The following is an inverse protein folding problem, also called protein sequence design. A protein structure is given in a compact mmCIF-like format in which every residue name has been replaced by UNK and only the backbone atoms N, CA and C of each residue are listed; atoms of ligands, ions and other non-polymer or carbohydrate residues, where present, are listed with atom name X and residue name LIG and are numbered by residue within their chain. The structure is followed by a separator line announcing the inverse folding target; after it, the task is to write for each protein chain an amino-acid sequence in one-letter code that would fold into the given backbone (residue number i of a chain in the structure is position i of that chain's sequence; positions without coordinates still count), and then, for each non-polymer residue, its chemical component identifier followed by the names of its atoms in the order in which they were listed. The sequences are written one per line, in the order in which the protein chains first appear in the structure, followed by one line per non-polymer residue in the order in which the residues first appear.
data_IF_636656104270
#
_entry.id   IF_636656104270
#
_cell.length_a   1.000
_cell.length_b   1.000
_cell.length_c   1.000
_cell.angle_alpha   90.00
_cell.angle_beta   90.00
_cell.angle_gamma   90.00
#
_symmetry.space_group_name_H-M   'P 1'
#
loop_
_entity.id
_entity.type
_entity.pdbx_description
1 polymer ?
#
# COMPACT_ATOMS: atom_id res chain seq x y z
N UNK A 1 -13.26 -14.16 24.00
CA UNK A 1 -12.42 -13.75 23.07
C UNK A 1 -13.69 -12.98 21.71
N UNK A 2 -13.85 -12.31 21.33
CA UNK A 2 -14.31 -12.09 19.99
C UNK A 2 -13.92 -13.35 18.60
N UNK A 3 -14.98 -14.04 18.31
CA UNK A 3 -14.11 -15.14 16.98
C UNK A 3 -13.71 -14.29 15.76
N UNK A 4 -12.41 -14.97 16.09
CA UNK A 4 -11.27 -14.50 15.10
C UNK A 4 -11.64 -14.16 13.79
N UNK A 5 -11.34 -12.99 13.04
CA UNK A 5 -12.36 -12.67 11.15
C UNK A 5 -10.92 -13.38 10.75
N UNK A 6 -9.56 -13.54 11.36
CA UNK A 6 -8.58 -13.79 10.26
C UNK A 6 -7.84 -14.74 11.23
N UNK A 7 -7.21 -15.96 10.36
CA UNK A 7 -6.52 -17.03 10.90
C UNK A 7 -5.26 -16.93 10.23
N UNK A 8 -4.33 -17.95 10.61
CA UNK A 8 -2.66 -17.86 10.05
C UNK A 8 -2.89 -19.21 9.45
N UNK A 9 -1.90 -19.42 8.57
CA UNK A 9 -2.00 -21.12 7.84
C UNK A 9 -0.97 -21.49 6.88
N UNK A 10 -0.20 -22.20 6.69
CA UNK A 10 1.17 -22.11 5.81
C UNK A 10 0.83 -22.69 4.32
N UNK A 11 -0.64 -23.13 4.23
CA UNK A 11 -0.54 -24.30 2.87
C UNK A 11 -2.00 -24.14 2.96
N UNK A 12 -3.00 -24.20 1.52
CA UNK A 12 -4.74 -24.19 1.19
C UNK A 12 -4.49 -25.82 0.63
N UNK A 13 -3.45 -27.05 1.17
CA UNK A 13 -3.41 -28.08 0.31
C UNK A 13 -2.98 -28.42 -0.92
N UNK A 14 -2.17 -29.36 -0.82
CA UNK A 14 -1.39 -29.70 -2.42
C UNK A 14 0.15 -28.94 -2.67
N UNK A 15 0.94 -30.48 -2.27
CA UNK A 15 2.48 -29.86 -2.42
C UNK A 15 3.49 -28.53 -2.22
N UNK A 16 3.61 -28.51 -1.22
CA UNK A 16 4.36 -27.25 -1.42
C UNK A 16 4.32 -26.71 -0.22
N UNK A 17 5.49 -26.00 1.04
CA UNK A 17 5.09 -24.90 1.76
C UNK A 17 5.54 -23.48 1.18
N UNK A 18 4.75 -22.68 1.09
CA UNK A 18 4.76 -21.30 0.25
C UNK A 18 3.82 -20.29 1.20
N UNK A 19 3.55 -20.41 2.45
CA UNK A 19 3.10 -19.65 3.74
C UNK A 19 4.09 -18.87 4.59
N UNK A 20 3.44 -18.09 5.42
CA UNK A 20 2.58 -18.22 6.02
C UNK A 20 1.76 -17.42 5.35
N UNK A 21 0.02 -17.79 5.44
CA UNK A 21 -0.58 -16.49 4.92
C UNK A 21 -1.72 -16.65 6.05
N UNK A 22 -2.45 -14.59 5.49
CA UNK A 22 -3.42 -14.55 6.88
C UNK A 22 -4.52 -14.61 5.82
N UNK A 23 -5.91 -15.43 6.50
CA UNK A 23 -6.84 -15.75 5.85
C UNK A 23 -7.80 -15.74 6.73
N UNK A 24 -9.11 -14.79 5.61
CA UNK A 24 -9.93 -13.96 6.86
C UNK A 24 -11.04 -15.08 6.69
N UNK A 25 -11.82 -14.65 7.89
CA UNK A 25 -13.14 -16.01 8.47
C UNK A 25 -14.03 -15.98 7.83
N UNK A 26 -14.66 -16.95 7.51
CA UNK A 26 -15.20 -17.67 6.16
C UNK A 26 -14.89 -17.46 4.78
N UNK A 27 -13.91 -17.64 4.77
CA UNK A 27 -12.67 -18.14 3.30
C UNK A 27 -12.31 -19.16 3.91
N UNK A 28 -12.86 -20.45 3.14
CA UNK A 28 -12.27 -21.39 2.89
C UNK A 28 -11.59 -21.85 1.73
N UNK A 29 -10.53 -23.19 1.57
CA UNK A 29 -9.80 -23.54 0.39
C UNK A 29 -10.68 -23.91 -0.53
N UNK A 30 -10.69 -23.37 -1.51
CA UNK A 30 -11.32 -23.65 -2.84
C UNK A 30 -13.10 -23.26 -3.13
N UNK A 31 -13.26 -22.39 -2.70
CA UNK A 31 -14.52 -21.30 -2.53
C UNK A 31 -13.89 -19.91 -3.06
N UNK A 32 -14.53 -19.28 -4.41
CA UNK A 32 -14.41 -18.32 -4.71
C UNK A 32 -14.57 -17.37 -3.78
N UNK A 33 -13.26 -15.97 -3.58
CA UNK A 33 -13.41 -15.15 -2.98
C UNK A 33 -14.23 -13.89 -3.75
N UNK A 34 -15.36 -13.78 -2.87
CA UNK A 34 -16.65 -13.16 -3.23
C UNK A 34 -16.42 -12.05 -2.16
N UNK A 35 -16.97 -10.43 -2.49
CA UNK A 35 -16.69 -9.68 -1.56
C UNK A 35 -18.35 -8.51 -2.04
N UNK A 36 -18.99 -8.28 -0.91
CA UNK A 36 -20.00 -6.96 -1.41
C UNK A 36 -19.54 -5.95 -0.82
N UNK A 37 -20.01 -4.92 -1.82
CA UNK A 37 -19.99 -3.41 -1.31
C UNK A 37 -21.26 -2.58 -1.73
N UNK A 38 -21.82 -2.26 -0.66
CA UNK A 38 -23.11 -1.30 -0.78
C UNK A 38 -22.90 -0.25 -0.99
N UNK A 39 -23.42 1.00 -2.12
CA UNK A 39 -23.23 2.19 -2.05
C UNK A 39 -21.61 3.03 -2.80
N UNK A 40 -21.21 2.15 -3.94
CA UNK A 40 -20.11 2.60 -4.37
C UNK A 40 -20.63 2.86 -5.91
N UNK A 41 -21.37 3.06 -6.36
CA UNK A 41 -22.14 3.62 -7.90
C UNK A 41 -23.55 4.37 -7.09
N UNK A 42 -23.52 5.48 -8.01
CA UNK A 42 -24.80 6.48 -7.67
C UNK A 42 -26.21 5.47 -7.68
N UNK A 43 -26.99 6.27 -6.89
CA UNK A 43 -28.24 5.68 -6.45
C UNK A 43 -29.40 5.50 -7.92
N UNK A 44 -29.20 5.99 -9.16
CA UNK A 44 -29.74 5.76 -9.94
C UNK A 44 -29.22 4.43 -11.00
N UNK A 45 -28.67 3.89 -10.62
CA UNK A 45 -27.89 2.50 -11.45
C UNK A 45 -28.79 1.48 -11.15
N UNK A 46 -29.32 0.72 -12.48
CA UNK A 46 -29.44 -0.77 -12.48
C UNK A 46 -28.86 -1.56 -12.30
N UNK A 47 -29.26 -2.67 -11.77
CA UNK A 47 -28.63 -3.88 -12.16
C UNK A 47 -28.27 -4.10 -13.26
N UNK A 48 -26.93 -5.23 -13.65
CA UNK A 48 -26.56 -5.32 -14.74
C UNK A 48 -24.87 -5.75 -14.82
N UNK A 49 -24.41 -6.76 -15.10
CA UNK A 49 -23.46 -7.39 -15.15
C UNK A 49 -22.30 -6.51 -16.05
N UNK A 50 -21.38 -6.01 -15.40
CA UNK A 50 -20.10 -4.67 -15.84
C UNK A 50 -19.16 -5.90 -15.98
N UNK A 51 -18.76 -6.28 -17.44
CA UNK A 51 -17.63 -6.96 -17.52
C UNK A 51 -17.10 -5.98 -17.76
N UNK A 52 -15.54 -5.82 -16.80
CA UNK A 52 -14.66 -5.55 -17.26
C UNK A 52 -13.73 -6.33 -17.87
N UNK A 53 -12.73 -5.92 -18.86
CA UNK A 53 -12.07 -6.34 -19.61
C UNK A 53 -11.16 -7.33 -18.99
N UNK A 54 -11.27 -9.11 -19.32
CA UNK A 54 -10.56 -9.91 -18.65
C UNK A 54 -9.42 -9.98 -18.47
N UNK A 55 -8.79 -9.86 -17.28
CA UNK A 55 -7.23 -9.31 -17.39
C UNK A 55 -6.89 -11.15 -17.02
N UNK A 56 -6.15 -11.47 -18.12
CA UNK A 56 -6.39 -13.13 -18.58
C UNK A 56 -4.79 -13.57 -17.32
N UNK A 57 -4.73 -14.12 -16.57
CA UNK A 57 -3.52 -15.02 -15.81
C UNK A 57 -2.45 -15.71 -17.26
N UNK A 58 -1.13 -15.74 -17.07
CA UNK A 58 -0.79 -16.69 -18.06
C UNK A 58 -0.48 -18.23 -17.59
N UNK A 59 -1.52 -19.22 -18.30
CA UNK A 59 -1.48 -20.42 -17.36
C UNK A 59 -0.68 -21.33 -19.16
N UNK A 60 -0.34 -22.39 -18.29
CA UNK A 60 0.38 -23.30 -19.68
C UNK A 60 -0.73 -23.94 -20.37
N UNK A 61 -1.96 -23.74 -19.91
CA UNK A 61 -3.61 -23.86 -20.13
C UNK A 61 -4.40 -23.25 -21.12
N UNK A 62 -5.48 -23.18 -21.95
CA UNK A 62 -5.81 -22.10 -22.68
C UNK A 62 -7.07 -21.78 -21.96
N UNK A 63 -6.99 -21.32 -20.50
CA UNK A 63 -8.44 -21.16 -20.17
C UNK A 63 -8.68 -19.37 -19.99
N UNK A 64 -10.01 -19.11 -20.87
CA UNK A 64 -10.94 -17.99 -20.60
C UNK A 64 -11.13 -17.23 -19.66
N UNK A 65 -10.51 -17.23 -18.59
CA UNK A 65 -10.91 -17.13 -16.93
C UNK A 65 -10.57 -16.11 -16.77
N UNK A 66 -11.17 -14.61 -15.99
CA UNK A 66 -10.85 -13.42 -15.49
C UNK A 66 -10.44 -13.70 -14.29
N UNK A 67 -9.40 -13.55 -13.83
CA UNK A 67 -9.06 -13.60 -12.32
C UNK A 67 -9.68 -12.47 -11.35
N UNK A 68 -10.03 -11.62 -11.87
CA UNK A 68 -11.11 -10.22 -11.37
C UNK A 68 -12.04 -10.18 -12.06
N UNK A 69 -14.16 -10.70 -11.60
CA UNK A 69 -14.82 -10.21 -12.35
C UNK A 69 -15.69 -9.36 -11.30
N UNK A 70 -16.01 -8.16 -11.86
CA UNK A 70 -17.33 -6.97 -11.20
C UNK A 70 -18.40 -7.31 -11.72
N UNK A 71 -19.25 -7.57 -10.99
CA UNK A 71 -20.95 -7.20 -11.23
C UNK A 71 -21.34 -6.57 -10.49
N UNK A 72 -22.86 -5.86 -10.87
CA UNK A 72 -23.38 -4.43 -9.93
C UNK A 72 -24.88 -4.86 -9.95
N UNK A 73 -25.70 -5.19 -8.87
CA UNK A 73 -26.38 -5.57 -8.31
C UNK A 73 -27.20 -4.72 -7.65
N UNK A 74 -28.68 -4.69 -7.41
CA UNK A 74 -29.17 -4.37 -6.67
C UNK A 74 -29.46 -5.50 -6.11
N UNK A 75 -29.25 -5.15 -4.53
CA UNK A 75 -29.61 -5.69 -3.12
C UNK A 75 -31.25 -6.54 -3.23
N UNK A 76 -31.51 -7.82 -3.00
CA UNK A 76 -32.93 -8.16 -2.63
C UNK A 76 -33.33 -7.63 -1.42
N UNK A 77 -34.52 -7.26 -1.46
CA UNK A 77 -35.48 -6.24 -0.22
C UNK A 77 -35.25 -4.90 -0.11
N UNK A 78 -35.43 -4.04 1.01
CA UNK A 78 -35.73 -2.82 1.17
C UNK A 78 -34.49 -1.84 0.95
N UNK A 79 -33.32 -2.21 0.19
CA UNK A 79 -32.08 -1.33 0.34
C UNK A 79 -32.31 -0.43 -0.92
N UNK A 80 -32.66 0.61 -0.83
CA UNK A 80 -32.24 1.48 -2.22
C UNK A 80 -31.15 1.57 -2.48
N UNK A 81 -30.04 1.22 -2.15
CA UNK A 81 -28.29 1.34 -2.86
C UNK A 81 -27.88 0.25 -3.60
N UNK A 82 -27.25 0.43 -4.58
CA UNK A 82 -27.03 -0.67 -5.61
C UNK A 82 -25.24 -0.88 -4.95
N UNK A 83 -25.20 -2.24 -5.09
CA UNK A 83 -24.01 -2.81 -4.61
C UNK A 83 -23.49 -3.44 -5.79
N UNK A 84 -21.73 -3.30 -5.34
CA UNK A 84 -20.32 -3.89 -6.06
C UNK A 84 -20.75 -5.13 -5.69
N UNK A 85 -20.36 -6.51 -7.02
CA UNK A 85 -19.95 -8.31 -6.23
C UNK A 85 -18.42 -8.13 -6.85
N UNK A 86 -17.58 -8.27 -5.75
CA UNK A 86 -16.26 -8.63 -7.03
C UNK A 86 -15.91 -9.87 -6.48
N UNK A 87 -15.36 -10.99 -7.29
CA UNK A 87 -14.91 -12.46 -7.42
C UNK A 87 -13.56 -12.49 -7.80
N UNK A 88 -12.88 -13.56 -7.07
CA UNK A 88 -11.69 -13.63 -7.71
C UNK A 88 -11.12 -14.84 -7.72
N UNK A 89 -10.91 -15.40 -8.95
CA UNK A 89 -10.73 -17.03 -8.97
C UNK A 89 -10.38 -17.80 -7.88
N UNK A 90 -10.98 -18.83 -7.84
CA UNK A 90 -10.64 -19.64 -6.41
C UNK A 90 -9.11 -20.53 -6.66
N UNK A 91 -8.65 -20.68 -8.29
CA UNK A 91 -7.16 -21.55 -8.57
C UNK A 91 -6.09 -20.53 -8.28
N UNK A 92 -6.27 -19.08 -8.40
CA UNK A 92 -5.58 -18.28 -8.22
C UNK A 92 -5.53 -17.78 -6.87
N UNK A 93 -6.71 -17.84 -5.81
CA UNK A 93 -6.60 -16.65 -4.69
C UNK A 93 -6.18 -17.48 -3.54
N UNK A 94 -6.51 -19.22 -3.63
CA UNK A 94 -5.96 -20.19 -2.69
C UNK A 94 -4.28 -20.56 -3.63
N UNK A 95 -3.75 -19.99 -4.37
CA UNK A 95 -2.96 -20.82 -4.72
C UNK A 95 -1.57 -21.03 -3.73
N UNK A 96 -0.85 -21.50 -3.97
CA UNK A 96 0.83 -21.72 -3.09
C UNK A 96 1.86 -21.43 -4.08
N UNK A 97 1.34 -21.56 -5.15
CA UNK A 97 2.78 -21.44 -6.51
C UNK A 97 3.28 -20.27 -6.76
N UNK A 98 4.47 -19.51 -6.88
CA UNK A 98 4.90 -18.22 -6.85
C UNK A 98 4.53 -17.79 -8.09
N UNK A 99 4.26 -18.21 -9.14
CA UNK A 99 4.27 -18.01 -10.94
C UNK A 99 2.90 -17.28 -10.72
N UNK A 100 2.07 -18.55 -10.04
CA UNK A 100 0.53 -18.04 -9.37
C UNK A 100 0.40 -16.68 -8.63
N UNK A 101 0.79 -16.55 -8.04
CA UNK A 101 0.99 -15.28 -7.31
C UNK A 101 1.42 -14.17 -7.50
N UNK A 102 2.60 -14.32 -8.38
CA UNK A 102 3.10 -13.17 -9.33
C UNK A 102 1.71 -12.56 -10.16
N UNK A 103 1.52 -13.50 -10.42
CA UNK A 103 0.53 -13.67 -11.68
C UNK A 103 -1.20 -12.43 -11.34
N UNK A 104 -1.30 -13.10 -10.35
CA UNK A 104 -2.22 -12.52 -9.31
C UNK A 104 -2.54 -11.39 -8.77
N UNK A 105 -0.77 -10.34 -8.60
CA UNK A 105 -0.33 -9.52 -8.25
C UNK A 105 -0.55 -8.71 -9.45
N UNK A 106 0.25 -8.72 -10.29
CA UNK A 106 0.21 -8.03 -11.40
C UNK A 106 -1.47 -7.83 -11.72
N UNK A 107 -2.30 -8.91 -11.64
CA UNK A 107 -4.12 -8.48 -12.61
C UNK A 107 -4.59 -8.08 -11.42
N UNK A 108 -4.57 -7.87 -10.32
CA UNK A 108 -4.94 -6.73 -9.35
C UNK A 108 -4.71 -5.61 -9.52
N UNK A 109 -3.61 -5.28 -10.06
CA UNK A 109 -2.64 -3.86 -10.14
C UNK A 109 -3.71 -3.26 -11.79
N UNK A 110 -4.03 -4.38 -12.75
CA UNK A 110 -4.77 -4.18 -13.91
C UNK A 110 -5.96 -3.48 -13.54
N UNK A 111 -6.90 -4.74 -12.46
CA UNK A 111 -8.12 -4.49 -12.37
C UNK A 111 -8.02 -3.24 -11.11
N UNK A 112 -6.80 -2.53 -10.67
CA UNK A 112 -7.25 -1.27 -9.87
C UNK A 112 -7.48 -0.09 -10.88
N UNK A 113 -6.52 -0.39 -11.84
CA UNK A 113 -6.64 0.32 -13.09
C UNK A 113 -7.80 0.65 -14.50
N UNK A 114 -8.43 -0.43 -13.91
CA UNK A 114 -10.19 -0.63 -14.63
C UNK A 114 -11.10 -0.39 -13.96
N UNK A 115 -10.93 -0.55 -12.46
CA UNK A 115 -11.96 0.01 -11.69
C UNK A 115 -12.02 1.41 -11.59
N UNK A 116 -10.59 2.22 -11.51
CA UNK A 116 -10.61 3.66 -11.36
C UNK A 116 -11.11 4.40 -12.98
N UNK A 117 -10.93 3.77 -13.94
CA UNK A 117 -11.59 4.26 -15.17
C UNK A 117 -12.67 4.47 -15.06
N UNK A 118 -13.44 3.25 -14.60
CA UNK A 118 -15.02 3.31 -13.99
C UNK A 118 -15.63 4.40 -13.20
N UNK A 119 -14.82 4.94 -13.16
CA UNK A 119 -15.44 6.13 -12.27
C UNK A 119 -15.53 7.36 -13.29
N UNK A 120 -14.70 7.56 -14.61
CA UNK A 120 -14.88 8.75 -15.19
C UNK A 120 -15.95 8.58 -16.52
N UNK A 121 -16.08 7.54 -16.40
CA UNK A 121 -17.44 7.11 -17.52
C UNK A 121 -18.75 6.91 -17.18
N UNK A 122 -20.17 6.83 -17.77
CA UNK A 122 -21.55 7.77 -17.40
C UNK A 122 -21.96 6.51 -16.97
N UNK A 123 -22.00 4.90 -17.44
CA UNK A 123 -22.71 4.14 -17.38
C UNK A 123 -22.06 2.86 -17.77
N UNK A 124 -21.67 2.11 -16.13
CA UNK A 124 -22.58 2.23 -15.15
C UNK A 124 -20.76 3.27 -13.91
N UNK A 125 -21.13 4.33 -13.50
CA UNK A 125 -20.00 4.85 -13.04
C UNK A 125 -20.28 4.68 -11.30
N UNK A 126 -18.91 3.99 -10.80
CA UNK A 126 -18.62 4.04 -9.84
C UNK A 126 -18.24 5.62 -9.08
N UNK A 127 -18.57 5.72 -7.99
CA UNK A 127 -18.75 7.15 -7.77
C UNK A 127 -17.45 7.48 -7.19
N UNK A 128 -16.68 8.70 -7.55
CA UNK A 128 -15.37 9.34 -7.08
C UNK A 128 -15.03 8.44 -5.80
N UNK A 129 -13.72 7.69 -6.02
CA UNK A 129 -13.22 7.21 -4.37
C UNK A 129 -13.58 6.24 -4.64
N UNK A 130 -14.40 5.68 -4.87
CA UNK A 130 -15.22 3.55 -4.69
C UNK A 130 -14.11 3.16 -5.25
N UNK A 131 -13.09 3.09 -6.10
CA UNK A 131 -12.47 2.27 -6.70
C UNK A 131 -11.60 1.39 -5.30
N UNK A 132 -10.76 2.95 -4.97
CA UNK A 132 -9.95 2.75 -3.80
C UNK A 132 -11.04 1.85 -2.22
N UNK A 133 -12.26 2.41 -2.42
CA UNK A 133 -12.82 1.04 -1.18
C UNK A 133 -13.26 -0.08 -1.95
N UNK A 134 -13.21 -0.22 -3.11
CA UNK A 134 -12.70 -1.70 -3.50
C UNK A 134 -12.31 -2.43 -3.31
N UNK A 135 -10.99 -1.72 -4.05
CA UNK A 135 -9.44 -2.33 -3.83
C UNK A 135 -9.30 -3.12 -2.50
N UNK A 136 -9.36 -1.74 -1.16
CA UNK A 136 -9.30 -1.52 -0.19
C UNK A 136 -9.62 -3.15 0.43
N UNK A 137 -11.56 -3.31 0.46
CA UNK A 137 -11.88 -4.18 0.51
C UNK A 137 -11.92 -5.86 -0.02
N UNK A 138 -11.16 -5.75 -0.93
CA UNK A 138 -10.61 -6.86 -1.56
C UNK A 138 -9.32 -7.51 -0.54
N UNK A 139 -7.94 -6.54 -0.39
CA UNK A 139 -7.01 -6.83 0.20
C UNK A 139 -7.43 -7.33 1.58
N UNK A 140 -8.54 -6.67 2.26
CA UNK A 140 -9.34 -7.38 2.98
C UNK A 140 -9.32 -8.78 3.01
N UNK A 141 -10.43 -9.22 2.08
CA UNK A 141 -10.83 -10.37 1.70
C UNK A 141 -9.94 -11.52 0.71
N UNK A 142 -8.71 -11.19 0.67
CA UNK A 142 -8.33 -12.59 0.15
C UNK A 142 -7.08 -12.87 1.19
N UNK A 143 -6.97 -14.39 0.57
CA UNK A 143 -5.84 -14.51 1.35
C UNK A 143 -4.82 -14.07 0.63
N UNK A 144 -4.28 -13.69 1.88
CA UNK A 144 -2.49 -13.12 1.31
C UNK A 144 -1.49 -13.92 2.38
N UNK A 145 -0.32 -14.21 1.16
CA UNK A 145 0.57 -14.54 2.09
C UNK A 145 1.66 -12.78 2.87
N UNK A 146 2.54 -12.87 3.94
CA UNK A 146 2.55 -12.00 4.46
C UNK A 146 3.78 -10.91 4.00
N UNK A 147 4.48 -11.42 2.79
CA UNK A 147 5.25 -10.66 1.43
C UNK A 147 4.46 -9.91 0.76
N UNK A 148 3.20 -10.32 1.23
CA UNK A 148 2.18 -9.85 -0.26
C UNK A 148 0.95 -8.70 0.65
N UNK A 149 1.00 -8.71 1.92
CA UNK A 149 -0.16 -7.47 2.52
C UNK A 149 0.13 -6.14 1.71
N UNK A 150 1.60 -5.92 2.28
CA UNK A 150 2.01 -4.68 1.62
C UNK A 150 1.61 -3.80 -0.11
N UNK A 151 2.22 -5.03 -0.65
CA UNK A 151 1.56 -5.21 -2.14
C UNK A 151 0.23 -5.15 -2.45
N UNK A 152 -0.42 -5.47 -1.78
CA UNK A 152 -2.41 -5.00 -1.86
C UNK A 152 -2.05 -4.10 -1.28
N UNK A 153 -2.09 -3.38 0.06
CA UNK A 153 -2.78 -2.40 0.45
C UNK A 153 -1.82 -0.85 0.18
N UNK A 154 -0.37 -1.44 0.02
CA UNK A 154 0.21 0.36 -0.50
C UNK A 154 0.66 0.04 -1.74
N UNK A 155 0.69 -0.80 -2.73
CA UNK A 155 1.66 -1.58 -3.83
C UNK A 155 2.96 -1.14 -4.11
N UNK A 156 3.43 -1.79 -2.21
CA UNK A 156 4.56 -1.51 -2.33
C UNK A 156 5.17 -2.91 -3.39
N UNK A 157 6.22 -2.15 -3.94
CA UNK A 157 7.25 -3.45 -5.18
C UNK A 157 8.33 -3.18 -4.61
N UNK A 158 9.25 -4.12 -4.19
CA UNK A 158 10.81 -4.17 -3.64
C UNK A 158 11.66 -4.47 -4.93
N UNK A 159 10.92 -4.83 -6.15
CA UNK A 159 11.73 -5.02 -7.28
C UNK A 159 11.49 -3.61 -7.90
N UNK A 160 11.02 -3.15 -7.86
CA UNK A 160 10.78 -1.74 -8.70
C UNK A 160 11.06 -0.57 -7.36
N UNK A 161 11.25 -0.64 -6.30
CA UNK A 161 11.66 0.48 -5.13
C UNK A 161 10.47 0.95 -4.84
N UNK A 162 9.24 0.63 -5.14
CA UNK A 162 8.56 1.73 -4.90
C UNK A 162 7.48 1.27 -3.94
N UNK A 163 6.75 2.65 -3.84
CA UNK A 163 5.36 2.71 -2.88
C UNK A 163 4.29 3.44 -3.00
N UNK A 164 3.17 3.60 -2.74
CA UNK A 164 2.34 4.57 -2.55
C UNK A 164 2.03 5.01 -1.49
N UNK A 165 1.95 6.58 -1.35
CA UNK A 165 1.82 7.38 -0.33
C UNK A 165 -0.25 7.19 -0.32
N UNK A 166 -0.81 7.02 0.75
CA UNK A 166 -2.24 7.34 1.13
C UNK A 166 -2.57 7.89 2.21
N UNK A 167 -4.06 8.39 1.65
CA UNK A 167 -4.27 9.84 3.14
C UNK A 167 -4.11 8.95 4.18
N UNK A 168 -3.56 9.74 5.64
CA UNK A 168 -3.34 9.26 6.73
C UNK A 168 -2.10 9.09 6.72
N UNK A 169 -1.82 8.40 5.96
CA UNK A 169 -0.02 8.01 6.29
C UNK A 169 0.95 9.07 6.54
N UNK A 170 2.25 9.16 7.39
CA UNK A 170 2.93 10.16 7.45
C UNK A 170 4.17 9.53 6.64
N UNK A 171 5.33 10.77 5.98
CA UNK A 171 6.27 10.72 5.54
C UNK A 171 7.39 10.91 6.36
N UNK A 172 8.25 10.39 6.87
CA UNK A 172 9.59 10.99 7.63
C UNK A 172 10.35 11.06 6.57
N UNK A 173 11.03 12.52 6.33
CA UNK A 173 11.82 12.97 5.78
C UNK A 173 13.29 13.72 6.65
N UNK A 174 14.16 12.28 6.90
CA UNK A 174 15.44 12.50 7.00
C UNK A 174 16.91 13.55 5.69
N UNK A 175 16.69 14.69 6.08
CA UNK A 175 17.51 15.88 5.22
C UNK A 175 19.24 15.79 5.40
N UNK A 176 20.16 15.70 4.18
CA UNK A 176 21.30 15.54 3.88
C UNK A 176 21.43 16.93 3.41
N UNK A 177 21.88 17.61 3.80
CA UNK A 177 22.36 18.66 2.63
C UNK A 177 23.75 18.81 2.13
N UNK A 178 24.29 18.99 1.17
CA UNK A 178 25.52 19.08 0.76
C UNK A 178 26.30 20.46 1.15
N UNK A 179 27.42 20.21 1.86
CA UNK A 179 28.06 21.10 2.39
C UNK A 179 29.64 21.34 1.67
N UNK A 180 29.05 22.84 0.72
CA UNK A 180 30.08 22.89 0.24
C UNK A 180 31.06 24.07 1.12
N UNK A 181 32.60 23.40 1.37
CA UNK A 181 34.28 24.52 1.58
C UNK A 181 35.03 24.59 0.89
N UNK A 182 35.49 24.22 -0.10
CA UNK A 182 36.40 24.53 -1.01
C UNK A 182 36.35 23.34 -2.70
N UNK A 183 36.81 24.30 -3.14
CA UNK A 183 36.68 23.72 -4.62
C UNK A 183 38.31 22.38 -4.70
N UNK A 184 37.67 21.25 -5.44
CA UNK A 184 39.03 20.40 -5.80
C UNK A 184 40.22 21.04 -5.60
N UNK A 185 41.26 20.37 -4.87
CA UNK A 185 42.64 20.85 -5.00
C UNK A 185 43.01 22.67 -3.92
N UNK A 186 42.10 22.65 -3.49
CA UNK A 186 41.89 24.29 -2.21
C UNK A 186 42.14 23.32 -1.01
N UNK A 187 42.80 23.72 0.19
CA UNK A 187 42.72 23.51 1.51
C UNK A 187 41.26 23.91 1.47
N UNK A 188 41.03 22.47 2.09
CA UNK A 188 39.52 22.52 2.83
C UNK A 188 38.87 21.45 1.70
N UNK A 189 39.55 20.89 0.48
CA UNK A 189 38.55 20.51 -0.13
C UNK A 189 37.73 19.34 0.10
N UNK A 190 38.71 18.46 1.16
CA UNK A 190 38.27 17.10 1.61
C UNK A 190 37.57 17.39 3.15
N UNK A 191 36.73 18.40 3.05
CA UNK A 191 35.93 19.04 4.43
C UNK A 191 34.20 18.98 3.65
N UNK A 192 34.40 18.69 2.29
CA UNK A 192 32.80 18.70 1.60
C UNK A 192 32.15 18.02 1.44
N UNK A 193 31.23 17.74 1.87
CA UNK A 193 30.13 16.39 1.52
C UNK A 193 28.85 16.66 2.61
N UNK A 194 28.01 15.46 2.15
CA UNK A 194 26.74 15.30 3.01
C UNK A 194 26.53 15.35 4.28
N UNK A 195 25.93 16.29 5.31
CA UNK A 195 25.71 16.46 6.49
C UNK A 195 24.10 16.17 6.83
N UNK A 196 23.54 15.40 7.95
CA UNK A 196 22.83 15.49 8.56
C UNK A 196 22.23 17.11 8.66
N UNK A 197 20.90 17.14 8.27
CA UNK A 197 20.39 18.92 8.13
C UNK A 197 19.15 18.89 9.15
N UNK A 198 18.60 17.63 9.25
CA UNK A 198 17.24 17.38 10.49
C UNK A 198 16.39 16.60 9.74
N UNK A 199 15.21 16.34 10.24
CA UNK A 199 14.26 15.70 9.82
C UNK A 199 12.66 16.16 9.97
N UNK A 200 11.79 15.44 9.17
CA UNK A 200 10.55 16.34 9.43
C UNK A 200 9.72 15.26 8.96
N UNK A 201 8.41 15.13 9.73
CA UNK A 201 7.56 14.39 9.86
C UNK A 201 6.17 15.03 8.83
N UNK A 202 6.03 14.68 7.51
CA UNK A 202 4.85 15.35 6.92
C UNK A 202 3.76 14.74 6.90
N UNK A 203 2.53 14.85 7.35
CA UNK A 203 0.95 14.19 6.96
C UNK A 203 0.61 14.00 5.54
N UNK A 204 0.27 12.91 5.17
CA UNK A 204 -0.46 12.99 4.01
C UNK A 204 -2.02 12.78 4.11
N UNK A 205 -2.68 13.65 3.21
CA UNK A 205 -3.98 14.14 3.42
C UNK A 205 -4.25 14.27 1.88
N UNK A 206 -6.39 13.84 2.50
CA UNK A 206 -7.04 13.85 1.14
C UNK A 206 -7.59 14.96 1.08
N UNK A 207 -7.20 16.01 0.14
CA UNK A 207 -7.98 17.20 -0.23
C UNK A 207 -9.35 16.83 -0.80
N UNK A 208 -10.74 17.95 -0.54
CA UNK A 208 -11.80 17.85 -0.95
C UNK A 208 -12.17 17.69 -2.39
N UNK A 209 -11.44 18.30 -3.67
CA UNK A 209 -10.60 18.14 -4.91
C UNK A 209 -10.11 16.50 -4.67
N UNK A 210 -9.96 15.34 -4.07
CA UNK A 210 -9.67 14.00 -4.43
C UNK A 210 -8.22 13.92 -4.43
N UNK A 211 -7.46 15.25 -4.43
CA UNK A 211 -5.96 15.20 -4.48
C UNK A 211 -5.20 14.94 -3.12
N UNK A 212 -3.99 14.52 -3.23
CA UNK A 212 -3.08 14.26 -2.10
C UNK A 212 -2.55 15.71 -2.05
N UNK A 213 -2.08 15.53 -0.58
CA UNK A 213 -1.34 16.91 -0.20
C UNK A 213 -0.41 16.81 0.80
N UNK A 214 0.92 16.82 0.70
CA UNK A 214 1.50 17.08 2.47
C UNK A 214 0.71 18.14 3.31
N UNK A 215 1.18 17.93 4.87
CA UNK A 215 0.60 19.06 5.74
C UNK A 215 -0.59 19.71 6.00
N UNK A 216 -1.34 19.25 6.65
CA UNK A 216 -2.56 19.20 6.76
C UNK A 216 -2.96 21.09 7.03
N UNK A 217 -1.66 22.07 7.34
CA UNK A 217 -1.96 23.25 7.36
C UNK A 217 -2.16 24.27 5.97
N UNK A 218 -0.79 23.61 5.27
CA UNK A 218 -0.37 24.28 4.16
C UNK A 218 -1.25 23.65 3.09
N UNK A 219 -1.82 22.35 3.00
CA UNK A 219 -3.05 21.69 2.22
C UNK A 219 -4.22 22.57 2.41
N UNK A 220 -4.67 23.78 3.16
CA UNK A 220 -5.89 24.31 3.31
C UNK A 220 -5.57 25.63 2.64
N UNK A 221 -4.45 25.80 2.28
CA UNK A 221 -4.41 27.35 1.13
C UNK A 221 -4.99 27.04 -0.33
N UNK A 222 -6.10 28.12 -0.69
CA UNK A 222 -6.40 27.99 -1.41
C UNK A 222 -5.86 28.22 -2.85
N UNK A 223 -4.98 29.70 -2.83
CA UNK A 223 -4.22 29.98 -3.63
C UNK A 223 -2.78 29.57 -3.53
N UNK A 224 -2.47 28.05 -2.98
CA UNK A 224 -1.36 27.50 -2.78
C UNK A 224 0.04 28.50 -2.43
N UNK A 225 0.89 27.56 -3.05
CA UNK A 225 2.43 28.27 -2.88
C UNK A 225 3.25 28.17 -4.38
N UNK A 226 2.49 29.27 -5.01
CA UNK A 226 2.94 29.29 -6.71
C UNK A 226 4.97 29.62 -6.36
N UNK A 227 5.67 28.68 -6.86
CA UNK A 227 7.10 29.05 -7.18
C UNK A 227 6.25 29.83 -9.08
N UNK A 228 7.49 30.49 -9.47
CA UNK A 228 7.28 31.14 -10.67
C UNK A 228 9.01 31.25 -11.20
N UNK A 229 9.14 30.52 -12.46
CA UNK A 229 8.48 29.35 -12.88
C UNK A 229 9.28 27.89 -12.64
N UNK A 230 8.59 26.87 -11.74
CA UNK A 230 9.26 25.53 -12.18
C UNK A 230 8.73 25.28 -13.65
N UNK A 231 9.47 25.36 -14.82
CA UNK A 231 9.68 24.58 -16.37
C UNK A 231 10.33 23.38 -16.17
N UNK A 232 11.29 23.13 -15.13
CA UNK A 232 11.74 22.40 -15.20
C UNK A 232 11.38 21.04 -14.52
N UNK A 233 11.45 19.75 -14.99
CA UNK A 233 11.08 18.95 -14.80
C UNK A 233 12.54 17.63 -14.66
N UNK A 234 12.50 16.75 -13.34
CA UNK A 234 11.71 17.15 -12.36
C UNK A 234 11.89 18.26 -11.96
N UNK A 235 11.09 18.53 -10.55
CA UNK A 235 11.27 19.47 -9.61
C UNK A 235 12.56 19.67 -8.53
N UNK A 236 12.82 20.52 -7.89
CA UNK A 236 13.37 19.77 -6.74
C UNK A 236 13.02 20.28 -5.52
N UNK A 237 12.97 19.22 -4.42
CA UNK A 237 12.66 19.91 -2.98
C UNK A 237 13.60 19.80 -2.09
N UNK A 238 14.05 20.77 -1.47
CA UNK A 238 15.15 21.40 -0.65
C UNK A 238 14.64 21.28 0.66
N UNK A 239 13.68 21.70 0.65
CA UNK A 239 12.40 21.39 1.79
C UNK A 239 10.68 20.76 2.24
N UNK A 240 10.23 20.72 2.77
CA UNK A 240 8.33 20.55 2.50
C UNK A 240 7.77 21.85 2.37
N UNK A 241 8.00 22.60 1.87
CA UNK A 241 7.67 23.90 1.33
C UNK A 241 7.38 23.60 -0.38
N UNK A 242 8.15 22.67 -1.00
CA UNK A 242 8.62 22.12 -2.13
C UNK A 242 7.64 21.39 -2.48
N UNK A 243 6.79 20.95 -1.04
CA UNK A 243 5.78 19.97 -1.76
C UNK A 243 4.78 19.96 -1.64
N UNK A 244 4.35 21.55 -1.84
CA UNK A 244 3.37 22.34 -0.98
C UNK A 244 3.29 23.11 -2.66
N UNK A 245 3.53 23.04 -3.53
CA UNK A 245 3.51 23.97 -4.67
C UNK A 245 2.50 23.26 -4.97
N UNK A 246 1.64 24.91 -5.80
CA UNK A 246 0.49 25.24 -6.51
C UNK A 246 0.62 23.77 -7.97
N UNK A 247 -0.21 23.63 -8.15
CA UNK A 247 -0.12 21.63 -8.96
C UNK A 247 0.40 20.77 -8.85
N UNK A 248 1.19 20.69 -7.54
CA UNK A 248 1.68 19.19 -7.13
C UNK A 248 0.44 18.11 -7.02
N UNK A 249 -0.55 18.81 -6.08
CA UNK A 249 -1.91 17.86 -5.56
C UNK A 249 -1.80 16.86 -6.57
N UNK A 250 -1.83 15.50 -6.32
CA UNK A 250 -2.39 14.16 -7.48
C UNK A 250 -3.15 13.56 -7.07
N UNK A 251 -4.05 12.94 -7.33
CA UNK A 251 -4.62 11.67 -7.07
C UNK A 251 -3.84 10.65 -6.54
N UNK A 252 -3.01 10.36 -7.21
CA UNK A 252 -2.31 9.33 -6.70
C UNK A 252 -0.67 9.73 -6.59
N UNK A 253 0.13 9.64 -5.30
CA UNK A 253 1.23 9.60 -4.97
C UNK A 253 1.92 8.52 -4.56
N UNK A 254 3.73 8.45 -5.39
CA UNK A 254 4.39 7.34 -5.19
C UNK A 254 5.68 7.87 -4.96
N UNK A 255 6.11 6.80 -4.28
CA UNK A 255 8.00 6.78 -3.48
C UNK A 255 8.83 6.06 -4.54
N UNK A 256 9.70 6.49 -4.90
CA UNK A 256 10.59 5.78 -6.05
C UNK A 256 12.15 5.50 -5.31
N UNK A 257 12.24 4.84 -4.56
CA UNK A 257 14.17 4.85 -4.53
C UNK A 257 14.99 4.72 -5.61
N UNK A 258 16.53 5.21 -5.74
CA UNK A 258 17.22 4.48 -6.30
C UNK A 258 17.68 3.56 -5.76
N UNK A 259 18.60 3.00 -6.62
CA UNK A 259 19.22 1.82 -6.71
C UNK A 259 20.43 1.71 -6.20
N UNK A 260 20.92 2.71 -5.93
CA UNK A 260 22.09 3.34 -5.45
C UNK A 260 22.30 4.51 -5.05
N UNK A 261 23.23 5.41 -4.21
CA UNK A 261 23.31 6.60 -3.70
C UNK A 261 24.90 7.23 -3.80
N UNK A 262 25.03 8.25 -4.12
CA UNK A 262 26.58 8.92 -4.44
C UNK A 262 27.34 9.11 -2.90
N UNK A 263 28.32 9.01 -2.63
CA UNK A 263 29.21 8.48 -1.77
C UNK A 263 29.37 10.05 -0.50
N UNK A 264 29.25 9.70 0.98
CA UNK A 264 28.93 11.07 1.46
C UNK A 264 30.00 12.15 1.40
N UNK A 265 31.25 11.70 1.19
CA UNK A 265 32.32 12.61 0.24
C UNK A 265 32.30 12.77 -1.38
N UNK A 266 31.49 12.46 -1.91
CA UNK A 266 31.61 12.32 -3.55
C UNK A 266 31.60 14.54 -3.15
N UNK A 267 32.83 14.97 -3.81
CA UNK A 267 33.13 16.26 -4.47
C UNK A 267 32.43 16.36 -5.72
N UNK A 268 31.91 15.40 -6.38
CA UNK A 268 31.40 15.27 -7.74
C UNK A 268 29.95 15.92 -8.01
N UNK A 269 30.01 17.46 -8.23
CA UNK A 269 28.84 18.50 -8.48
C UNK A 269 29.03 18.47 -9.92
N UNK A 270 29.31 17.36 -10.83
CA UNK A 270 29.12 17.41 -12.20
C UNK A 270 28.22 15.95 -13.03
N UNK A 271 27.31 16.50 -13.37
CA UNK A 271 26.69 15.66 -14.06
C UNK A 271 25.08 15.58 -13.82
N UNK A 272 24.32 14.74 -14.21
CA UNK A 272 22.91 14.05 -13.75
C UNK A 272 22.75 12.92 -12.37
N UNK A 273 24.10 12.84 -11.84
CA UNK A 273 24.22 11.65 -11.02
C UNK A 273 24.40 12.05 -9.38
N UNK A 274 24.08 14.09 -9.68
CA UNK A 274 23.50 14.44 -8.15
C UNK A 274 22.15 14.74 -8.07
N UNK A 275 21.39 13.91 -8.67
CA UNK A 275 19.76 13.56 -8.72
C UNK A 275 19.64 12.10 -8.43
N UNK A 276 20.81 11.65 -7.82
CA UNK A 276 20.22 10.28 -7.00
C UNK A 276 19.71 10.02 -5.85
N UNK A 277 18.45 11.19 -5.86
CA UNK A 277 17.84 11.19 -4.53
C UNK A 277 16.76 10.27 -5.01
N UNK A 278 15.26 9.95 -3.83
CA UNK A 278 14.58 9.40 -3.97
C UNK A 278 13.47 10.41 -4.74
N UNK A 279 12.50 9.47 -5.59
CA UNK A 279 11.29 10.49 -6.68
C UNK A 279 10.44 10.36 -6.00
N UNK A 280 9.71 11.34 -5.59
CA UNK A 280 8.05 11.42 -5.57
C UNK A 280 7.45 11.92 -6.81
N UNK A 281 6.97 10.73 -7.51
CA UNK A 281 5.60 10.92 -8.47
C UNK A 281 4.26 11.20 -7.91
N UNK A 282 3.32 11.86 -8.69
CA UNK A 282 2.45 12.33 -8.91
C UNK A 282 1.83 11.59 -9.87
N UNK A 283 0.36 11.31 -10.16
CA UNK A 283 -0.85 11.75 -11.10
C UNK A 283 -2.02 11.34 -11.13
N UNK A 284 -3.06 11.64 -12.17
CA UNK A 284 -4.16 11.56 -11.64
C UNK A 284 -4.92 10.39 -11.86
N UNK A 285 -4.03 9.65 -12.19
CA UNK A 285 -4.62 8.01 -12.57
C UNK A 285 -4.16 7.05 -12.23
N UNK A 286 -3.92 5.88 -11.89
CA UNK A 286 -3.30 4.81 -11.44
C UNK A 286 -2.39 4.01 -12.75
N UNK A 287 -3.42 4.61 -13.61
CA UNK A 287 -2.72 3.92 -14.80
C UNK A 287 -1.68 5.13 -15.24
N UNK A 288 -1.54 6.01 -15.44
CA UNK A 288 -0.75 6.76 -15.59
C UNK A 288 0.89 7.32 -14.68
N UNK A 289 0.46 6.80 -12.76
CA UNK A 289 1.28 6.52 -12.19
C UNK A 289 2.20 5.26 -12.08
N UNK A 290 1.18 4.14 -12.88
CA UNK A 290 2.05 2.99 -13.63
C UNK A 290 3.01 3.13 -14.76
N UNK A 291 2.67 4.01 -15.51
CA UNK A 291 3.35 4.21 -16.36
C UNK A 291 4.45 4.83 -16.31
N UNK A 292 4.13 5.87 -14.88
CA UNK A 292 5.50 6.85 -14.69
C UNK A 292 6.32 6.37 -14.29
N UNK A 293 5.98 5.09 -13.20
CA UNK A 293 7.12 4.76 -12.23
C UNK A 293 7.93 3.66 -13.37
N UNK A 294 7.49 2.77 -14.22
CA UNK A 294 8.48 1.99 -15.47
C UNK A 294 9.11 3.28 -15.83
N UNK A 295 8.89 3.99 -16.41
CA UNK A 295 10.13 4.90 -17.33
C UNK A 295 10.72 5.39 -15.99
N UNK A 296 10.42 5.72 -15.12
CA UNK A 296 11.34 6.03 -13.86
C UNK A 296 12.92 5.02 -13.57
N UNK A 297 11.61 3.66 -13.62
CA UNK A 297 12.86 2.95 -13.08
C UNK A 297 13.55 2.33 -14.38
N UNK A 298 13.12 2.12 -15.33
CA UNK A 298 13.77 1.84 -16.61
C UNK A 298 14.99 2.91 -17.20
N UNK A 299 15.23 4.13 -16.49
CA UNK A 299 16.05 4.91 -16.67
C UNK A 299 15.62 5.92 -17.62
N UNK A 300 14.28 5.69 -18.24
CA UNK A 300 13.77 6.72 -19.54
C UNK A 300 13.63 8.13 -19.01
N UNK A 301 13.20 8.23 -18.16
CA UNK A 301 12.54 10.00 -18.00
C UNK A 301 12.63 9.85 -16.53
N UNK A 302 13.24 10.65 -15.94
CA UNK A 302 12.76 11.12 -14.29
C UNK A 302 11.81 11.92 -14.18
N UNK A 303 10.69 12.83 -15.07
CA UNK A 303 9.52 13.12 -15.46
C UNK A 303 8.45 12.24 -15.46
N UNK A 304 9.16 10.38 -15.38
CA UNK A 304 7.73 9.65 -15.87
C UNK A 304 7.28 9.99 -17.19
N UNK A 305 6.45 8.89 -17.82
CA UNK A 305 5.66 9.32 -19.11
C UNK A 305 4.23 8.77 -18.68
N UNK A 306 3.29 9.79 -19.20
CA UNK A 306 1.60 9.57 -19.13
C UNK A 306 1.24 9.26 -20.72
N UNK A 307 0.13 8.28 -20.30
CA UNK A 307 -1.13 8.06 -21.12
C UNK A 307 -1.72 9.31 -21.76
N UNK A 308 -1.34 8.93 -23.53
CA UNK A 308 -1.81 10.63 -24.01
C UNK A 308 -2.98 11.50 -23.51
N UNK A 309 -2.77 12.78 -23.93
CA UNK A 309 -4.27 13.66 -23.14
C UNK A 309 -4.48 13.41 -21.74
N UNK A 310 -3.71 12.78 -21.07
CA UNK A 310 -3.45 13.03 -19.22
C UNK A 310 -3.00 14.43 -18.64
N UNK A 311 -3.58 15.03 -17.39
CA UNK A 311 -2.70 15.67 -16.91
C UNK A 311 -1.24 15.74 -16.63
N UNK A 312 -0.46 16.41 -16.25
CA UNK A 312 1.22 16.37 -16.18
C UNK A 312 1.39 15.74 -14.66
N UNK A 313 2.21 14.19 -15.40
CA UNK A 313 2.49 14.23 -14.36
C UNK A 313 3.82 14.73 -13.36
N UNK A 314 2.97 14.84 -11.66
CA UNK A 314 4.23 15.44 -11.20
C UNK A 314 5.55 14.82 -10.94
N UNK A 315 6.64 14.82 -10.86
CA UNK A 315 7.88 14.64 -10.41
C UNK A 315 8.72 15.45 -9.64
N UNK A 316 9.84 15.34 -8.51
CA UNK A 316 10.02 15.57 -7.43
C UNK A 316 10.83 14.64 -7.30
N UNK A 317 12.72 15.55 -7.33
CA UNK A 317 13.42 15.18 -6.40
C UNK A 317 13.91 15.81 -5.59
N UNK A 318 14.19 15.08 -4.22
CA UNK A 318 15.15 15.67 -3.42
C UNK A 318 16.31 16.33 -3.16
N UNK A 319 16.38 17.71 -2.97
CA UNK A 319 17.78 17.82 -2.93
C UNK A 319 18.72 17.09 -2.00
N UNK A 320 19.84 16.46 -2.27
CA UNK A 320 20.76 16.13 -1.42
C UNK A 320 21.09 14.33 -1.17
N UNK A 321 21.18 14.22 0.04
CA UNK A 321 20.83 12.76 0.43
C UNK A 321 19.69 12.75 1.41
N UNK A 322 18.39 12.31 0.67
CA UNK A 322 17.76 12.48 1.70
C UNK A 322 17.13 10.76 1.76
N UNK A 323 16.92 10.45 3.05
CA UNK A 323 15.91 9.22 2.93
C UNK A 323 14.86 9.49 3.53
N UNK A 324 13.37 8.92 2.85
CA UNK A 324 12.68 9.03 2.66
C UNK A 324 11.60 7.37 3.23
N UNK A 325 11.02 7.85 4.57
CA UNK A 325 10.63 6.73 5.38
C UNK A 325 8.51 6.88 5.72
N UNK A 326 8.38 6.48 4.67
CA UNK A 326 6.62 6.04 4.85
C UNK A 326 6.24 5.64 5.83
N UNK A 327 5.39 6.13 6.65
CA UNK A 327 4.88 5.75 7.98
C UNK A 327 3.44 5.73 8.23
N UNK A 328 2.75 4.61 9.13
CA UNK A 328 1.53 4.46 9.29
C UNK A 328 1.43 4.34 10.67
N UNK A 329 -0.19 4.73 11.16
CA UNK A 329 -0.24 4.69 12.38
C UNK A 329 -1.01 3.37 12.89
N UNK A 330 -0.70 2.83 14.00
CA UNK A 330 -0.94 2.10 14.80
C UNK A 330 -1.32 1.98 16.10
N UNK A 331 -2.17 1.29 16.67
CA UNK A 331 -2.60 2.02 18.17
C UNK A 331 -1.77 0.05 18.97
N UNK A 332 -0.89 0.57 19.58
CA UNK A 332 -0.17 -0.40 20.77
C UNK A 332 -0.47 0.11 22.12
N UNK A 333 -1.34 -0.95 23.21
CA UNK A 333 -1.91 -1.03 24.09
C UNK A 333 -2.51 0.60 24.64
N UNK A 334 -3.37 0.94 23.26
CA UNK A 334 -4.48 1.81 23.73
C UNK A 334 -3.98 3.11 23.25
N UNK A 335 -2.16 3.43 22.96
CA UNK A 335 -1.57 4.57 22.51
C UNK A 335 -1.32 4.67 21.57
N UNK A 336 -1.87 5.38 20.35
CA UNK A 336 -0.86 5.73 18.97
C UNK A 336 0.20 5.72 18.65
N UNK A 337 0.60 5.25 17.82
CA UNK A 337 2.38 5.11 17.62
C UNK A 337 2.53 5.29 15.73
N UNK A 338 3.66 6.09 14.81
CA UNK A 338 3.61 6.23 13.78
C UNK A 338 5.00 4.87 13.96
N UNK A 339 4.99 4.11 12.80
CA UNK A 339 5.84 2.99 12.84
C UNK A 339 5.61 3.07 10.90
N UNK A 340 7.40 2.61 10.61
CA UNK A 340 7.77 2.41 9.16
C UNK A 340 6.66 1.40 8.39
N UNK A 341 6.20 1.77 7.22
CA UNK A 341 5.54 0.71 6.37
C UNK A 341 6.52 -0.57 6.45
N UNK A 342 6.19 -1.83 6.79
CA UNK A 342 6.92 -2.91 7.07
C UNK A 342 7.13 -3.14 7.91
N UNK A 343 6.63 -2.63 9.32
CA UNK A 343 6.90 -2.57 10.77
C UNK A 343 5.70 -4.17 10.93
N UNK A 344 6.48 -5.33 11.56
CA UNK A 344 5.82 -6.41 12.01
C UNK A 344 5.02 -6.78 13.30
N UNK A 345 4.36 -7.54 13.37
CA UNK A 345 3.87 -7.63 15.19
C UNK A 345 4.98 -7.71 15.94
N UNK A 346 5.83 -8.93 15.47
CA UNK A 346 7.37 -9.00 16.39
C UNK A 346 8.39 -7.95 16.57
N UNK A 347 8.07 -6.90 15.34
CA UNK A 347 9.32 -5.77 15.95
C UNK A 347 8.57 -5.11 17.13
N UNK A 348 7.20 -4.94 17.36
CA UNK A 348 6.51 -4.31 18.10
C UNK A 348 6.55 -4.46 19.38
N UNK A 349 5.94 -6.41 18.90
CA UNK A 349 6.76 -7.26 20.50
C UNK A 349 7.95 -6.89 21.27
N UNK A 350 8.68 -7.12 20.41
CA UNK A 350 10.39 -6.86 20.71
C UNK A 350 10.55 -6.06 21.49
N UNK A 351 9.32 -4.59 21.49
CA UNK A 351 10.22 -3.60 22.22
C UNK A 351 9.62 -3.68 23.91
N UNK A 352 8.77 -4.69 24.28
CA UNK A 352 8.76 -4.61 25.48
C UNK A 352 8.80 -6.43 26.07
N UNK A 353 8.78 -7.57 25.43
CA UNK A 353 9.23 -8.83 25.49
C UNK A 353 10.03 -9.34 24.39
N UNK A 354 11.37 -9.75 24.46
CA UNK A 354 11.77 -10.80 23.55
C UNK A 354 11.01 -12.37 23.28
N UNK A 355 10.02 -12.32 21.88
CA UNK A 355 9.39 -13.49 22.30
C UNK A 355 10.77 -14.05 21.83
N UNK A 356 11.55 -15.19 22.05
CA UNK A 356 12.11 -16.56 21.99
C UNK A 356 11.22 -17.02 21.16
N UNK A 357 12.29 -17.46 20.13
CA UNK A 357 11.62 -18.47 18.64
C UNK A 357 11.29 -19.56 19.53
N UNK A 358 10.01 -19.45 19.34
CA UNK A 358 9.20 -20.39 20.35
C UNK A 358 10.09 -21.71 19.60
N UNK A 359 9.90 -22.79 20.88
CA UNK A 359 10.69 -23.77 20.58
C UNK A 359 9.53 -24.46 20.37
N UNK A 360 9.66 -25.18 18.76
CA UNK A 360 8.21 -26.38 18.47
C UNK A 360 8.52 -27.74 19.75
N UNK A 361 7.76 -27.62 20.73
CA UNK A 361 7.54 -29.01 21.66
C UNK A 361 6.30 -29.52 20.80
N UNK A 362 6.80 -30.97 19.99
CA UNK A 362 5.86 -32.35 19.71
C UNK A 362 4.89 -31.62 19.10
N UNK A 363 5.08 -30.63 17.67
CA UNK A 363 4.23 -29.94 16.96
C UNK A 363 3.14 -29.07 17.78
N UNK A 364 3.12 -28.58 18.72
CA UNK A 364 2.33 -27.43 19.64
C UNK A 364 3.44 -26.17 19.66
N UNK A 365 3.06 -24.70 19.36
CA UNK A 365 4.55 -23.81 19.40
C UNK A 365 3.42 -23.32 20.75
N UNK A 366 3.72 -23.31 21.66
CA UNK A 366 3.34 -22.71 22.80
C UNK A 366 4.22 -20.80 23.23
N UNK A 367 3.68 -20.23 22.81
CA UNK A 367 3.85 -18.78 23.37
C UNK A 367 3.36 -18.35 24.59
N UNK A 368 4.61 -18.08 25.41
CA UNK A 368 4.01 -17.44 26.91
C UNK A 368 3.20 -15.85 27.01
N UNK A 369 3.50 -15.69 25.64
CA UNK A 369 3.06 -14.17 25.01
C UNK A 369 1.50 -14.39 25.05
N UNK A 370 0.79 -13.64 25.12
CA UNK A 370 -0.61 -13.63 25.13
C UNK A 370 -0.77 -12.60 23.86
N UNK A 371 -1.35 -12.11 22.61
CA UNK A 371 -1.50 -11.20 21.76
C UNK A 371 -2.98 -11.15 21.06
N UNK A 372 -3.03 -9.86 21.29
CA UNK A 372 -4.57 -9.84 20.40
C UNK A 372 -4.19 -8.68 19.18
N UNK A 373 -4.07 -8.69 17.94
CA UNK A 373 -4.01 -7.85 17.09
C UNK A 373 -5.77 -7.57 16.21
N UNK A 374 -5.81 -6.65 16.06
CA UNK A 374 -7.28 -6.16 15.57
C UNK A 374 -6.78 -5.42 14.42
N UNK A 375 -7.81 -5.71 13.31
CA UNK A 375 -7.41 -5.54 12.19
C UNK A 375 -8.79 -4.40 11.70
N UNK A 376 -8.82 -3.47 11.18
CA UNK A 376 -9.77 -3.25 10.21
C UNK A 376 -9.97 -3.73 9.49
N UNK A 377 -10.90 -3.95 8.68
CA UNK A 377 -11.40 -4.87 7.92
C UNK A 377 -12.91 -5.25 7.27
N UNK A 378 -13.64 -5.42 5.99
CA UNK A 378 -14.59 -6.20 5.92
C UNK A 378 -14.60 -7.40 5.32
N UNK A 379 -13.92 -8.14 5.75
CA UNK A 379 -13.76 -9.46 4.36
C UNK A 379 -15.21 -10.26 4.75
N UNK A 380 -16.32 -9.33 4.60
CA UNK A 380 -17.79 -9.75 4.34
C UNK A 380 -17.91 -10.66 3.16
N UNK A 381 -17.85 -11.96 2.94
CA UNK A 381 -17.93 -12.86 1.80
C UNK A 381 -19.45 -12.78 1.74
N UNK A 382 -20.23 -12.83 2.44
CA UNK A 382 -21.73 -13.24 2.51
C UNK A 382 -22.37 -11.71 2.47
N UNK A 383 -23.30 -11.85 1.70
CA UNK A 383 -24.31 -11.25 0.66
C UNK A 383 -24.92 -10.10 1.23
N UNK A 384 -25.00 -8.80 1.86
CA UNK A 384 -25.46 -7.33 2.60
C UNK A 384 -26.53 -7.48 2.79
N UNK A 385 -27.36 -8.20 3.63
CA UNK A 385 -28.77 -7.84 3.66
C UNK A 385 -29.32 -6.55 4.19
N UNK A 386 -28.36 -5.35 4.45
CA UNK A 386 -27.85 -4.00 5.21
C UNK A 386 -27.60 -3.11 4.52
N UNK A 387 -28.19 -1.75 4.60
CA UNK A 387 -28.18 -1.05 3.55
C UNK A 387 -26.59 0.33 4.07
N UNK A 388 -26.24 0.01 4.71
CA UNK A 388 -24.89 0.92 5.42
C UNK A 388 -23.75 -0.19 5.30
N UNK A 389 -22.58 0.60 4.80
CA UNK A 389 -21.22 -0.04 4.85
C UNK A 389 -20.70 0.38 5.98
N UNK A 390 -20.25 -1.27 6.66
CA UNK A 390 -19.64 -0.86 8.02
C UNK A 390 -18.77 -1.42 8.42
N UNK A 391 -17.21 -1.06 8.09
CA UNK A 391 -16.15 -0.89 9.16
C UNK A 391 -16.41 -1.97 10.19
N UNK A 392 -15.78 -3.10 10.15
CA UNK A 392 -15.27 -3.90 11.09
C UNK A 392 -13.89 -4.20 11.90
N UNK A 393 -14.32 -4.51 13.42
CA UNK A 393 -13.00 -4.58 13.96
C UNK A 393 -12.40 -6.14 13.66
N UNK A 394 -12.09 -6.83 13.13
CA UNK A 394 -11.46 -8.30 12.70
C UNK A 394 -10.36 -8.48 13.93
N UNK A 395 -10.34 -9.31 14.97
CA UNK A 395 -9.40 -9.92 15.23
C UNK A 395 -8.49 -11.11 14.64
N UNK A 396 -7.03 -10.57 14.38
CA UNK A 396 -6.34 -11.97 13.63
C UNK A 396 -5.72 -12.80 15.14
N UNK A 397 -6.18 -14.19 14.90
CA UNK A 397 -6.44 -14.88 16.04
C UNK A 397 -4.36 -15.71 15.71
N UNK A 398 -3.73 -15.46 16.31
CA UNK A 398 -2.32 -15.28 16.73
C UNK A 398 -1.78 -16.80 17.65
N UNK A 399 -3.02 -16.94 17.88
CA UNK A 399 -2.84 -18.40 18.81
C UNK A 399 -2.43 -19.65 18.17
N UNK A 400 -2.69 -19.41 16.52
CA UNK A 400 -2.19 -20.83 15.81
C UNK A 400 -0.76 -20.51 15.22
N UNK A 401 -0.35 -19.01 15.19
CA UNK A 401 0.75 -17.95 14.59
C UNK A 401 1.81 -18.97 13.95
N UNK A 402 2.49 -20.05 15.74
CA UNK A 402 3.14 -20.69 15.81
C UNK A 402 3.62 -21.79 15.04
N UNK A 403 2.34 -22.43 15.22
CA UNK A 403 2.11 -23.49 14.21
C UNK A 403 2.46 -23.44 12.80
N UNK A 404 1.81 -22.51 12.16
CA UNK A 404 2.29 -21.68 10.66
C UNK A 404 3.84 -20.74 10.62
N UNK A 405 4.81 -22.03 10.89
CA UNK A 405 5.88 -21.63 10.03
C UNK A 405 6.18 -21.83 8.98
N UNK A 406 6.74 -20.93 8.12
CA UNK A 406 7.06 -21.22 6.72
C UNK A 406 8.64 -20.52 6.12
N UNK A 407 9.15 -20.24 4.87
CA UNK A 407 10.36 -19.45 4.86
C UNK A 407 9.71 -17.83 4.70
N UNK A 408 8.64 -17.21 5.32
CA UNK A 408 8.37 -16.10 5.21
C UNK A 408 8.10 -15.64 6.85
N UNK A 409 8.67 -16.32 7.50
CA UNK A 409 8.50 -16.67 8.98
C UNK A 409 7.54 -16.91 9.29
N UNK A 410 6.93 -16.53 11.07
CA UNK A 410 5.52 -17.05 11.62
C UNK A 410 4.51 -15.96 12.00
N UNK A 411 3.65 -16.37 12.44
CA UNK A 411 2.28 -15.22 12.63
C UNK A 411 2.65 -14.03 12.83
N UNK A 412 3.85 -14.08 13.84
CA UNK A 412 4.48 -12.90 14.61
C UNK A 412 4.67 -11.86 13.91
N UNK A 413 5.69 -12.37 12.40
CA UNK A 413 6.29 -11.53 11.19
C UNK A 413 4.89 -11.11 10.56
N UNK A 414 3.59 -11.20 10.48
CA UNK A 414 2.63 -10.26 10.31
C UNK A 414 3.04 -9.13 10.00
N UNK A 415 2.76 -8.02 8.62
CA UNK A 415 2.89 -6.63 8.44
C UNK A 415 1.89 -6.02 9.11
N UNK A 416 1.98 -5.11 10.02
CA UNK A 416 1.11 -3.85 10.42
C UNK A 416 0.64 -3.04 9.07
N UNK A 417 -0.50 -2.97 9.15
CA UNK A 417 -1.56 -1.72 8.39
C UNK A 417 -1.64 -0.91 9.21
N UNK A 418 -1.77 0.26 8.53
CA UNK A 418 -3.01 1.27 9.12
C UNK A 418 -3.97 1.14 9.87
N UNK A 419 -4.14 1.73 11.37
CA UNK A 419 -5.22 1.40 11.64
C UNK A 419 -4.96 0.28 13.11
N UNK A 420 -3.93 -0.97 12.76
CA UNK A 420 -4.00 -1.85 13.40
C UNK A 420 -3.86 -1.18 14.51
N UNK A 421 -4.67 -2.82 16.02
CA UNK A 421 -4.42 -2.07 17.21
C UNK A 421 -4.03 -3.66 17.92
N UNK A 422 -2.84 -3.71 18.31
CA UNK A 422 -2.10 -4.65 19.05
C UNK A 422 -2.36 -4.33 20.76
N UNK A 423 -2.73 -5.33 21.54
CA UNK A 423 -2.76 -5.73 22.59
C UNK A 423 -1.88 -6.55 23.22
N UNK A 424 -1.04 -6.66 23.90
CA UNK A 424 -0.12 -7.44 24.70
C UNK A 424 -0.76 -7.50 26.28
N UNK A 425 -0.94 -8.65 26.33
CA UNK A 425 -1.50 -8.99 27.68
C UNK A 425 -0.33 -9.96 28.44
N UNK A 426 0.57 -8.55 29.32
CA UNK A 426 1.24 -8.79 30.26
C UNK A 426 0.98 -9.99 31.74
N UNK A 427 2.09 -10.96 31.79
CA UNK A 427 1.38 -11.74 32.77
C UNK A 427 1.02 -11.11 34.01
N UNK A 428 -0.31 -11.25 34.57
CA UNK A 428 -0.71 -10.73 36.04
C UNK A 428 -1.60 -9.67 36.33
N UNK A 429 -2.13 -9.08 34.60
CA UNK A 429 -2.76 -8.25 34.67
C UNK A 429 -4.65 -8.28 34.11
N UNK A 430 -5.21 -8.54 34.85
CA UNK A 430 -6.69 -8.77 34.50
C UNK A 430 -7.56 -7.84 34.73
#
# INVERSE_FOLDING_TARGET
MPNGQYSVTNSFGGGGAVGPFLVPSGASAGNTVTIYVVGPVAPNVRSGNVTLPSVMLPSPAPTTQSTFTLSIFSPQGNSPLPAVQVNVDKGAAWSSDSTQRAAMAMAFKVFRAQLEALESVSSPPLLPGASNLIVNRLASAMPLRFDEILSYYYAFDPVAQSIDLLPGMSLRVDWAGYQYCNGPGGAGAGLNGFGTTGSSNLEILLRPDGTLAFDGFSAQFTQGISLQPPTECPLLAGGPVDLQLLGNGRRHLRLVWPTSFSGAGSVDNSGSSNQLSCILLGASSFADIEAATAAVVAGQSACGSQSSGADPIVSIVFVGRVTLVPQVRVWVMGTQQLVPIGTTVRNLVQRFADPIPMQMQQGSATSNLQLAVQRWGQPNMQPIDRSTPRFNIGAIDLSQAASAVGPLGDGFDTPLIKGDYLTIYLPGTS
#
